data_IF_713306703853
#
_entry.id   IF_713306703853
#
_cell.length_a   1.000
_cell.length_b   1.000
_cell.length_c   1.000
_cell.angle_alpha   90.00
_cell.angle_beta   90.00
_cell.angle_gamma   90.00
#
_symmetry.space_group_name_H-M   'P 1'
#
loop_
_entity.id
_entity.type
_entity.pdbx_description
1 polymer ?
#
# COMPACT_ATOMS: atom_id res chain seq x y z
N UNK A 1 16.68 -13.06 -6.48
CA UNK A 1 15.34 -12.34 -6.14
C UNK A 1 15.55 -10.92 -4.73
N UNK A 2 15.78 -11.72 -3.93
CA UNK A 2 16.39 -10.55 -2.84
C UNK A 2 17.39 -9.33 -2.60
N UNK A 3 18.29 -10.10 -3.52
CA UNK A 3 19.72 -9.16 -4.28
C UNK A 3 19.79 -8.56 -5.57
N UNK A 4 18.28 -8.77 -6.33
CA UNK A 4 18.74 -8.51 -7.42
C UNK A 4 18.31 -7.12 -7.77
N UNK A 5 17.11 -6.53 -7.31
CA UNK A 5 16.89 -5.08 -7.03
C UNK A 5 17.62 -3.83 -7.50
N UNK A 6 17.38 -3.57 -8.21
CA UNK A 6 18.40 -2.46 -8.88
C UNK A 6 17.65 -1.19 -8.17
N UNK A 7 16.40 -1.27 -7.94
CA UNK A 7 15.44 -0.07 -6.98
C UNK A 7 16.12 0.59 -5.16
N UNK A 8 16.13 1.43 -5.26
CA UNK A 8 16.10 1.66 -3.87
C UNK A 8 14.46 1.67 -3.66
N UNK A 9 13.90 1.52 -2.65
CA UNK A 9 12.46 1.66 -2.11
C UNK A 9 12.30 1.90 -0.83
N UNK A 10 12.40 3.48 -0.62
CA UNK A 10 12.16 4.45 0.85
C UNK A 10 10.78 4.88 1.31
N UNK A 11 10.51 4.50 2.38
CA UNK A 11 9.29 4.85 2.84
C UNK A 11 9.91 5.54 3.49
N UNK A 12 9.43 6.95 3.75
CA UNK A 12 9.44 7.99 5.09
C UNK A 12 7.86 8.36 5.58
N UNK A 13 7.89 8.13 6.84
CA UNK A 13 6.90 8.54 7.71
C UNK A 13 7.47 9.79 8.66
N UNK A 14 7.04 11.29 8.02
CA UNK A 14 6.94 12.60 9.07
C UNK A 14 6.53 12.84 9.90
N UNK A 15 5.66 11.94 10.07
CA UNK A 15 4.85 12.10 11.36
C UNK A 15 4.05 10.77 11.90
N UNK A 16 4.19 10.28 12.97
CA UNK A 16 3.06 9.65 13.49
C UNK A 16 1.86 10.00 14.27
N UNK A 17 1.17 11.09 14.25
CA UNK A 17 0.39 12.34 14.26
C UNK A 17 -0.69 11.77 13.37
N UNK A 18 -2.05 11.58 13.58
CA UNK A 18 -3.38 11.38 12.25
C UNK A 18 -4.61 12.10 13.22
N UNK A 19 -4.99 12.53 12.14
CA UNK A 19 -6.08 13.11 12.32
C UNK A 19 -7.06 12.33 12.36
N UNK A 20 -7.60 11.32 12.08
CA UNK A 20 -8.79 9.59 12.24
C UNK A 20 -7.97 9.10 13.35
N UNK A 21 -8.90 8.72 13.73
CA UNK A 21 -9.17 6.99 14.97
C UNK A 21 -9.59 5.82 14.62
N UNK A 22 -8.78 5.24 13.23
CA UNK A 22 -9.23 4.07 12.76
C UNK A 22 -9.15 3.15 13.52
N UNK A 23 -10.83 2.15 13.90
CA UNK A 23 -10.57 1.16 14.80
C UNK A 23 -9.54 -0.14 14.40
N UNK A 24 -8.90 -0.01 12.89
CA UNK A 24 -7.76 -1.38 12.62
C UNK A 24 -6.55 -1.00 12.77
N UNK A 25 -6.42 0.42 13.46
CA UNK A 25 -4.87 1.34 12.79
C UNK A 25 -3.98 0.05 13.47
N UNK A 26 -3.21 0.30 13.14
CA UNK A 26 -1.90 -1.03 13.36
C UNK A 26 -0.66 -0.40 14.15
N UNK A 27 -0.66 1.03 13.92
CA UNK A 27 0.37 2.00 14.02
C UNK A 27 0.16 2.17 15.79
N UNK A 28 1.10 2.68 16.33
CA UNK A 28 1.22 2.83 18.04
C UNK A 28 0.37 4.23 17.80
N UNK A 29 -0.46 4.47 18.77
CA UNK A 29 -0.96 5.61 18.91
C UNK A 29 0.07 7.17 19.06
N UNK A 30 1.46 6.93 18.95
CA UNK A 30 2.79 7.78 19.28
C UNK A 30 2.06 9.05 18.50
N UNK A 31 2.41 10.49 18.82
CA UNK A 31 2.58 11.42 18.37
C UNK A 31 4.51 12.05 18.23
N UNK A 32 4.61 12.35 16.91
CA UNK A 32 5.92 12.78 16.75
C UNK A 32 5.74 13.56 15.19
N UNK A 33 6.87 14.33 15.08
CA UNK A 33 6.95 14.89 13.68
C UNK A 33 8.56 15.62 13.32
N UNK A 34 9.12 15.20 12.06
CA UNK A 34 9.94 14.81 11.81
C UNK A 34 10.66 16.69 11.70
N UNK A 35 11.96 16.51 12.80
CA UNK A 35 12.74 17.41 12.71
C UNK A 35 13.79 18.29 11.55
N UNK A 36 14.08 19.31 11.18
CA UNK A 36 15.10 19.51 9.99
C UNK A 36 15.97 19.46 10.23
N UNK A 37 16.63 18.68 11.53
CA UNK A 37 18.09 17.54 11.83
C UNK A 37 17.32 16.42 11.07
N UNK A 38 16.36 15.73 11.69
CA UNK A 38 16.31 14.15 10.80
C UNK A 38 16.22 14.17 9.98
N UNK A 39 14.94 15.60 9.12
CA UNK A 39 14.97 15.55 7.71
C UNK A 39 16.41 15.50 6.66
N UNK A 40 17.57 16.24 7.20
CA UNK A 40 18.57 16.54 6.48
C UNK A 40 19.61 15.24 6.78
N UNK A 41 19.52 14.32 8.02
CA UNK A 41 19.91 13.11 7.90
C UNK A 41 19.34 12.15 6.92
N UNK A 42 18.34 12.14 6.59
CA UNK A 42 17.24 11.40 6.10
C UNK A 42 17.39 11.51 4.58
N UNK A 43 17.62 12.58 3.82
CA UNK A 43 18.30 13.05 2.57
C UNK A 43 19.73 12.41 2.74
N UNK A 44 20.50 12.59 3.55
CA UNK A 44 22.04 12.01 3.62
C UNK A 44 21.80 10.51 3.47
N UNK A 45 21.09 10.13 3.64
CA UNK A 45 21.15 8.46 4.23
C UNK A 45 20.54 7.87 2.73
N UNK A 46 19.38 8.42 2.05
CA UNK A 46 19.33 7.85 0.92
C UNK A 46 20.18 8.28 -0.25
N UNK A 47 20.66 9.65 -0.08
CA UNK A 47 21.95 9.84 -1.19
C UNK A 47 22.94 8.61 -0.97
N UNK A 48 23.51 8.53 0.20
CA UNK A 48 24.63 7.50 0.50
C UNK A 48 24.10 6.04 -0.09
N UNK A 49 22.38 5.48 0.46
CA UNK A 49 22.41 4.00 0.00
C UNK A 49 21.84 4.01 -1.40
N UNK A 50 22.13 4.75 -2.24
CA UNK A 50 22.31 5.25 -3.72
C UNK A 50 22.97 4.48 -4.37
N UNK A 51 24.34 5.12 -3.40
CA UNK A 51 25.78 4.96 -4.15
C UNK A 51 26.25 3.49 -3.64
N UNK A 52 25.57 3.14 -2.24
CA UNK A 52 26.38 1.97 -1.62
C UNK A 52 25.96 0.72 -1.31
N UNK A 53 25.64 -0.38 -1.22
CA UNK A 53 27.45 -0.83 -2.08
C UNK A 53 27.61 -1.15 -3.29
N UNK A 54 26.57 -0.47 -3.96
CA UNK A 54 26.75 -0.15 -5.40
C UNK A 54 25.74 0.89 -5.82
N UNK A 55 25.87 1.34 -6.86
CA UNK A 55 25.42 2.08 -7.67
C UNK A 55 23.52 2.00 -8.11
N UNK A 56 23.20 2.62 -7.58
CA UNK A 56 21.40 2.43 -7.90
C UNK A 56 20.96 3.18 -8.95
N UNK A 57 20.31 3.03 -10.01
CA UNK A 57 19.46 3.73 -10.83
C UNK A 57 18.09 4.21 -10.74
N UNK A 58 16.94 3.03 -9.62
CA UNK A 58 15.77 3.79 -9.37
C UNK A 58 15.67 3.86 -8.05
N UNK A 59 15.39 5.12 -7.61
CA UNK A 59 14.85 5.34 -6.48
C UNK A 59 12.77 5.56 -6.16
N UNK A 60 12.59 4.75 -5.66
CA UNK A 60 10.92 5.01 -5.32
C UNK A 60 10.96 5.00 -3.82
N UNK A 61 9.84 6.64 -3.90
CA UNK A 61 9.67 6.95 -2.05
C UNK A 61 8.24 6.93 -1.93
N UNK A 62 7.84 6.50 -1.15
CA UNK A 62 6.67 6.51 -0.48
C UNK A 62 6.14 7.18 1.28
N UNK A 63 5.61 8.21 0.47
CA UNK A 63 5.47 9.02 2.26
C UNK A 63 4.12 8.44 2.52
N UNK A 64 4.32 8.05 4.05
CA UNK A 64 3.54 7.32 4.66
C UNK A 64 3.42 7.71 6.35
N UNK A 65 2.81 7.11 7.32
CA UNK A 65 2.63 7.65 8.72
C UNK A 65 1.68 7.26 9.49
N UNK A 66 1.22 8.40 10.43
CA UNK A 66 0.10 8.76 10.90
C UNK A 66 -1.00 9.18 9.72
N UNK A 67 -0.51 10.18 9.29
CA UNK A 67 -0.98 10.89 8.35
C UNK A 67 -0.21 11.77 7.80
N UNK A 68 0.52 11.79 6.84
CA UNK A 68 1.66 12.48 6.02
C UNK A 68 1.47 13.64 5.56
N UNK A 69 -0.14 13.92 5.38
CA UNK A 69 -0.29 15.67 4.79
C UNK A 69 0.23 16.59 6.35
N UNK A 70 -0.16 16.05 7.34
CA UNK A 70 0.33 16.90 8.31
C UNK A 70 0.97 17.39 8.42
N UNK A 71 2.17 16.92 8.04
CA UNK A 71 3.35 17.53 7.31
C UNK A 71 3.81 17.92 6.04
N UNK A 72 2.64 18.83 5.50
CA UNK A 72 3.16 18.83 4.37
C UNK A 72 4.04 19.50 3.75
N UNK A 73 4.62 20.51 4.15
CA UNK A 73 5.40 21.53 4.08
C UNK A 73 6.75 20.66 3.82
N UNK A 74 6.92 19.62 4.90
CA UNK A 74 7.75 18.59 5.46
C UNK A 74 7.95 18.10 3.98
N UNK A 75 7.03 17.24 3.36
CA UNK A 75 6.97 16.36 1.88
C UNK A 75 7.76 17.27 0.91
N UNK A 76 7.06 19.14 1.08
CA UNK A 76 7.25 19.44 -0.05
C UNK A 76 8.93 19.72 -0.15
N UNK A 77 9.39 20.50 0.96
CA UNK A 77 11.14 20.29 1.16
C UNK A 77 11.81 18.93 0.94
N UNK A 78 11.73 18.18 1.76
CA UNK A 78 12.52 17.07 1.40
C UNK A 78 12.39 16.36 0.09
N UNK A 79 11.08 16.18 -0.54
CA UNK A 79 10.79 15.66 -1.28
C UNK A 79 11.44 16.70 -2.88
N UNK A 80 11.50 17.81 -2.61
CA UNK A 80 12.03 18.47 -3.58
C UNK A 80 13.14 18.19 -3.70
N UNK A 81 14.06 18.27 -2.47
CA UNK A 81 16.06 17.72 -2.89
C UNK A 81 16.08 16.81 -3.34
N UNK A 82 15.21 15.41 -3.17
CA UNK A 82 15.30 14.45 -3.62
C UNK A 82 15.43 14.46 -4.83
N UNK A 83 14.20 14.31 -5.50
CA UNK A 83 14.08 14.87 -6.44
C UNK A 83 14.85 15.84 -7.53
N UNK A 84 15.51 16.42 -7.13
CA UNK A 84 17.02 17.35 -7.46
C UNK A 84 18.48 16.70 -7.30
N UNK A 85 18.75 15.71 -6.42
CA UNK A 85 19.58 15.00 -6.30
C UNK A 85 19.57 13.91 -7.32
N UNK A 86 18.32 13.36 -7.48
CA UNK A 86 18.14 12.44 -8.20
C UNK A 86 18.31 13.15 -9.75
N UNK A 87 17.86 14.18 -10.02
CA UNK A 87 17.88 14.45 -11.94
C UNK A 87 19.35 14.93 -12.17
N UNK A 88 20.35 15.44 -10.50
CA UNK A 88 21.49 15.86 -11.11
C UNK A 88 22.17 14.70 -11.72
N UNK A 89 22.32 13.15 -10.71
CA UNK A 89 22.54 11.97 -10.84
C UNK A 89 21.99 11.13 -11.96
N UNK A 90 21.25 11.48 -12.48
CA UNK A 90 20.67 10.74 -13.50
C UNK A 90 19.78 9.53 -13.12
N UNK A 91 19.46 9.63 -11.61
CA UNK A 91 18.72 8.67 -11.30
C UNK A 91 17.05 8.56 -11.85
N UNK A 92 16.64 7.85 -11.94
CA UNK A 92 14.81 7.28 -12.09
C UNK A 92 14.08 7.63 -10.86
N UNK A 93 13.39 8.96 -10.77
CA UNK A 93 12.70 9.20 -9.63
C UNK A 93 11.24 8.94 -9.59
N UNK A 94 10.48 8.25 -8.56
CA UNK A 94 8.99 7.89 -8.44
C UNK A 94 8.64 8.39 -6.92
N UNK A 95 7.69 8.89 -6.95
CA UNK A 95 7.08 9.10 -5.58
C UNK A 95 5.77 8.35 -5.40
N UNK A 96 5.31 8.27 -4.45
CA UNK A 96 4.01 7.65 -4.11
C UNK A 96 3.76 8.58 -2.62
N UNK A 97 2.31 8.43 -2.47
CA UNK A 97 1.67 9.29 -1.12
C UNK A 97 0.64 7.81 -0.26
N UNK A 98 0.79 7.55 0.74
CA UNK A 98 -0.78 7.09 1.46
C UNK A 98 -1.28 7.77 2.15
N UNK A 99 -2.22 8.25 1.81
CA UNK A 99 -2.89 9.64 2.56
C UNK A 99 -4.71 8.73 3.41
N UNK A 100 -5.59 9.28 4.40
CA UNK A 100 -6.14 9.42 4.52
C UNK A 100 -7.62 10.05 3.28
N UNK A 101 -6.92 10.96 2.62
CA UNK A 101 -7.29 11.78 1.81
C UNK A 101 -8.15 13.48 2.11
N UNK A 102 -8.15 13.59 3.62
CA UNK A 102 -8.68 14.94 4.07
C UNK A 102 -8.61 15.94 3.91
N UNK A 103 -6.79 15.93 3.67
CA UNK A 103 -6.23 17.08 3.41
C UNK A 103 -5.88 17.26 1.82
N UNK A 104 -6.32 16.81 1.34
CA UNK A 104 -6.17 16.92 -0.39
C UNK A 104 -6.77 17.71 -0.85
N UNK A 105 -6.14 18.45 -1.29
CA UNK A 105 -6.96 20.21 -2.23
C UNK A 105 -6.57 19.79 -3.80
N UNK A 106 -7.22 20.96 -4.60
CA UNK A 106 -6.08 20.72 -5.98
C UNK A 106 -5.01 21.34 -5.91
N UNK A 107 -4.60 22.39 -5.09
CA UNK A 107 -3.58 23.05 -4.61
C UNK A 107 -2.49 22.08 -4.79
N UNK A 108 -2.13 21.32 -3.13
CA UNK A 108 -1.99 20.42 -2.90
C UNK A 108 -1.49 19.23 -3.44
N UNK A 109 -2.54 18.71 -4.53
CA UNK A 109 -2.18 17.71 -5.16
C UNK A 109 -1.59 18.76 -6.20
N UNK A 110 -1.48 19.76 -7.14
CA UNK A 110 -0.54 20.19 -7.76
C UNK A 110 1.11 20.29 -7.04
N UNK A 111 1.20 20.51 -6.16
CA UNK A 111 2.34 20.90 -5.13
C UNK A 111 2.92 19.42 -5.69
N UNK A 112 2.37 18.37 -4.82
CA UNK A 112 2.59 16.99 -4.38
C UNK A 112 2.94 16.60 -6.40
N UNK A 113 2.86 17.10 -6.67
CA UNK A 113 2.95 16.45 -8.01
C UNK A 113 4.42 16.91 -8.86
N UNK A 114 5.03 18.37 -8.27
CA UNK A 114 6.00 19.19 -8.56
C UNK A 114 7.22 18.29 -7.92
N UNK A 115 6.92 17.66 -6.99
CA UNK A 115 8.23 17.02 -6.21
C UNK A 115 7.78 15.81 -6.87
N UNK A 116 7.42 15.22 -7.99
CA UNK A 116 7.62 14.06 -8.57
C UNK A 116 6.53 13.14 -8.04
N UNK A 117 5.75 13.30 -7.05
CA UNK A 117 4.19 12.09 -6.71
C UNK A 117 3.59 11.94 -8.16
N UNK A 118 3.95 10.96 -8.46
CA UNK A 118 2.56 10.40 -9.47
C UNK A 118 1.72 9.69 -9.37
N UNK A 119 1.52 8.80 -7.98
CA UNK A 119 0.54 8.15 -7.31
C UNK A 119 -0.10 8.68 -5.95
N UNK A 120 -1.15 8.64 -5.32
CA UNK A 120 -2.21 8.68 -3.92
C UNK A 120 -2.33 7.51 -3.87
N UNK A 121 -2.41 6.48 -3.05
CA UNK A 121 -3.66 6.00 -2.49
C UNK A 121 -4.10 6.31 -1.28
N UNK A 122 -5.48 6.39 -1.50
CA UNK A 122 -6.38 6.94 -0.41
C UNK A 122 -7.31 5.91 0.22
N UNK A 123 -7.38 5.58 1.78
CA UNK A 123 -7.98 4.30 1.95
C UNK A 123 -9.94 4.74 2.31
N UNK A 124 -10.31 4.43 1.74
CA UNK A 124 -12.30 4.42 1.91
C UNK A 124 -12.83 2.97 1.76
N UNK A 125 -13.40 2.63 3.46
CA UNK A 125 -13.51 1.15 4.00
C UNK A 125 -15.27 1.33 3.57
N UNK A 126 -15.54 0.78 2.86
CA UNK A 126 -17.31 0.62 2.27
C UNK A 126 -18.04 2.01 2.12
N UNK A 127 -19.23 1.51 2.63
CA UNK A 127 -20.20 3.05 2.36
C UNK A 127 -20.00 4.19 3.27
N UNK A 128 -20.50 5.08 3.47
CA UNK A 128 -20.17 6.66 4.40
C UNK A 128 -20.54 5.84 5.62
N UNK A 129 -21.49 4.99 6.01
CA UNK A 129 -21.90 5.16 7.38
C UNK A 129 -20.85 4.22 7.78
N UNK A 130 -20.05 3.06 7.13
CA UNK A 130 -19.17 2.19 7.27
C UNK A 130 -17.68 2.82 7.44
N UNK A 131 -17.62 4.19 6.55
CA UNK A 131 -16.48 4.38 6.72
C UNK A 131 -16.27 5.40 7.78
N UNK A 132 -17.15 6.54 7.80
CA UNK A 132 -17.32 7.23 9.52
C UNK A 132 -17.17 6.81 10.47
N UNK A 133 -17.78 5.36 10.83
CA UNK A 133 -17.47 4.39 12.06
C UNK A 133 -16.23 3.75 12.34
N UNK A 134 -15.36 3.56 10.94
CA UNK A 134 -14.39 3.01 11.65
C UNK A 134 -13.18 4.03 11.33
N UNK A 135 -13.45 4.85 10.49
CA UNK A 135 -12.35 6.22 10.17
C UNK A 135 -13.19 7.25 11.08
N UNK A 136 -13.10 7.27 11.91
CA UNK A 136 -13.81 8.73 12.71
C UNK A 136 -13.07 9.94 13.01
N UNK A 137 -13.15 11.12 12.25
CA UNK A 137 -12.47 12.51 12.89
C UNK A 137 -11.87 12.29 14.28
N UNK A 138 -10.65 12.44 14.37
CA UNK A 138 -10.34 12.01 16.24
C UNK A 138 -11.07 13.85 16.95
N UNK A 139 -11.02 14.73 16.02
CA UNK A 139 -11.69 15.87 16.41
C UNK A 139 -13.38 16.24 17.09
N UNK A 140 -13.55 15.88 17.96
CA UNK A 140 -15.17 16.23 17.54
C UNK A 140 -15.51 17.41 17.36
N UNK A 141 -14.98 18.69 17.45
CA UNK A 141 -15.05 20.13 17.09
C UNK A 141 -15.23 19.89 15.23
N UNK A 142 -15.03 19.61 14.91
CA UNK A 142 -14.54 19.18 13.30
C UNK A 142 -15.96 18.67 12.51
N UNK A 143 -17.15 19.35 12.52
CA UNK A 143 -18.31 18.56 12.37
C UNK A 143 -18.12 18.27 10.54
N UNK A 144 -18.23 16.67 10.45
CA UNK A 144 -18.34 16.60 8.95
C UNK A 144 -17.77 14.55 9.05
N UNK A 145 -17.83 14.04 7.74
CA UNK A 145 -17.62 12.99 7.38
C UNK A 145 -16.57 13.07 6.72
N UNK A 146 -15.38 11.88 7.54
CA UNK A 146 -14.26 11.25 6.60
C UNK A 146 -14.49 10.65 5.53
N UNK A 147 -15.44 9.83 5.02
CA UNK A 147 -15.67 9.83 3.90
C UNK A 147 -16.17 10.92 2.96
N UNK A 148 -16.76 11.83 3.13
CA UNK A 148 -17.05 12.78 2.32
C UNK A 148 -15.56 13.94 2.18
N UNK A 149 -14.83 13.96 3.09
CA UNK A 149 -13.63 14.57 2.97
C UNK A 149 -12.54 13.75 2.16
N UNK A 150 -12.69 12.09 2.50
CA UNK A 150 -11.87 11.35 1.41
C UNK A 150 -12.47 11.28 0.50
N UNK A 151 -13.24 11.26 -0.39
CA UNK A 151 -13.62 11.57 -2.09
C UNK A 151 -13.57 12.83 -2.28
N UNK A 152 -13.78 13.61 -1.52
CA UNK A 152 -13.50 15.15 -2.38
C UNK A 152 -11.99 15.44 -2.19
N UNK A 153 -11.13 14.75 -1.81
CA UNK A 153 -9.56 14.60 -1.93
C UNK A 153 -9.47 13.65 -2.99
N UNK A 154 -9.90 12.42 -3.37
CA UNK A 154 -9.83 11.60 -4.70
C UNK A 154 -10.47 12.37 -5.65
N UNK A 155 -11.15 13.27 -6.28
CA UNK A 155 -12.11 14.10 -7.11
C UNK A 155 -10.91 15.35 -7.20
N UNK A 156 -10.18 16.11 -5.94
CA UNK A 156 -8.69 16.49 -6.45
C UNK A 156 -7.65 15.56 -7.03
N UNK A 157 -7.41 14.71 -6.95
CA UNK A 157 -6.49 14.33 -7.10
C UNK A 157 -6.83 13.51 -8.79
N UNK A 158 -7.87 13.38 -9.58
CA UNK A 158 -8.22 12.90 -10.36
C UNK A 158 -7.69 13.87 -11.67
N UNK A 159 -7.19 12.97 -12.88
CA UNK A 159 -6.62 13.68 -14.03
C UNK A 159 -4.66 14.19 -13.44
N UNK A 160 -4.94 14.12 -12.43
CA UNK A 160 -2.93 15.14 -12.07
C UNK A 160 -2.57 13.85 -11.72
N UNK A 161 -2.90 13.06 -10.56
CA UNK A 161 -2.41 11.53 -9.94
C UNK A 161 -2.96 10.64 -10.48
N UNK A 162 -2.25 8.99 -10.31
CA UNK A 162 -3.24 8.16 -10.61
C UNK A 162 -3.71 7.52 -8.98
N UNK A 163 -4.72 7.54 -8.93
CA UNK A 163 -5.56 7.25 -7.94
C UNK A 163 -5.58 5.53 -7.47
N UNK A 164 -4.91 5.22 -6.22
CA UNK A 164 -5.06 3.79 -5.89
C UNK A 164 -6.54 4.03 -4.45
N UNK A 165 -7.38 3.68 -4.61
CA UNK A 165 -8.49 3.42 -3.71
C UNK A 165 -8.34 2.05 -3.14
N UNK A 166 -7.91 2.24 -2.04
CA UNK A 166 -7.73 1.34 -0.55
C UNK A 166 -9.01 0.82 -0.02
N UNK A 167 -9.62 -0.48 0.01
CA UNK A 167 -10.83 -1.13 1.06
C UNK A 167 -10.43 -2.03 1.47
N UNK A 168 -9.91 -1.46 3.03
CA UNK A 168 -9.82 -2.81 4.05
C UNK A 168 -10.96 -3.27 4.36
N UNK A 169 -11.15 -4.58 4.16
CA UNK A 169 -12.38 -5.48 4.20
C UNK A 169 -12.49 -6.12 5.63
N UNK A 170 -13.70 -6.12 6.11
CA UNK A 170 -14.01 -6.68 7.53
C UNK A 170 -15.36 -7.78 7.13
N UNK A 171 -15.87 -8.30 7.78
CA UNK A 171 -17.48 -9.04 7.91
C UNK A 171 -18.66 -8.45 7.44
N UNK A 172 -18.07 -6.77 8.15
CA UNK A 172 -19.40 -6.00 8.05
C UNK A 172 -19.81 -4.74 7.27
N UNK A 173 -18.23 -4.20 6.46
CA UNK A 173 -17.98 -3.92 5.20
C UNK A 173 -18.23 -4.63 3.96
N UNK A 174 -18.45 -5.40 3.64
CA UNK A 174 -18.53 -5.73 2.22
C UNK A 174 -19.60 -5.78 1.63
N UNK A 175 -21.15 -5.53 2.24
CA UNK A 175 -22.18 -5.01 1.21
C UNK A 175 -21.75 -3.09 1.45
N UNK A 176 -21.40 -2.82 2.24
CA UNK A 176 -21.07 -1.29 1.94
C UNK A 176 -19.86 -1.10 0.56
N UNK A 177 -19.11 -2.07 0.93
CA UNK A 177 -18.04 -1.96 -0.03
C UNK A 177 -18.60 -1.88 -1.57
N UNK A 178 -19.70 -2.98 -1.88
CA UNK A 178 -20.42 -3.08 -3.36
C UNK A 178 -20.94 -1.46 -3.65
N UNK A 179 -21.82 -0.96 -2.56
CA UNK A 179 -22.26 0.46 -2.55
C UNK A 179 -21.48 1.64 -2.87
N UNK A 180 -20.29 1.42 -2.30
CA UNK A 180 -19.11 1.97 -2.65
C UNK A 180 -18.66 2.07 -4.03
N UNK A 181 -18.55 0.73 -4.77
CA UNK A 181 -18.35 0.72 -6.48
C UNK A 181 -19.98 1.09 -7.21
N UNK A 182 -20.47 0.81 -6.81
CA UNK A 182 -21.68 2.10 -7.26
C UNK A 182 -22.00 3.72 -7.41
N UNK A 183 -21.81 3.96 -6.30
CA UNK A 183 -20.81 5.48 -6.22
C UNK A 183 -19.77 6.16 -7.11
N UNK A 184 -18.62 5.34 -7.15
CA UNK A 184 -17.89 5.40 -8.08
C UNK A 184 -18.26 5.17 -9.30
N UNK A 185 -18.92 4.51 -9.17
CA UNK A 185 -19.84 4.48 -11.30
C UNK A 185 -20.64 5.93 -11.83
N UNK A 186 -21.46 6.06 -11.01
CA UNK A 186 -22.19 7.00 -10.62
C UNK A 186 -21.35 8.32 -10.83
N UNK A 187 -20.34 8.97 -10.20
CA UNK A 187 -19.23 9.84 -10.34
C UNK A 187 -18.51 9.58 -11.38
N UNK A 188 -18.73 8.82 -12.41
CA UNK A 188 -18.00 8.27 -13.66
C UNK A 188 -16.48 8.44 -13.81
N UNK A 189 -15.78 8.18 -12.65
CA UNK A 189 -14.63 8.21 -12.43
C UNK A 189 -13.65 7.19 -13.14
N UNK A 190 -14.12 6.25 -13.35
CA UNK A 190 -13.17 4.82 -14.05
C UNK A 190 -13.95 5.43 -15.93
N UNK A 191 -14.65 6.29 -16.32
CA UNK A 191 -14.90 7.37 -17.34
C UNK A 191 -13.78 8.06 -17.59
N UNK A 192 -13.04 8.24 -17.05
CA UNK A 192 -11.79 9.37 -17.20
C UNK A 192 -10.33 9.01 -17.71
N UNK A 193 -10.38 7.81 -18.46
CA UNK A 193 -9.40 7.07 -18.50
C UNK A 193 -8.66 7.60 -19.90
N UNK A 194 -8.86 9.46 -20.05
CA UNK A 194 -8.16 10.19 -21.41
C UNK A 194 -6.75 10.90 -21.33
N UNK A 195 -6.87 10.59 -19.87
CA UNK A 195 -5.09 10.40 -18.98
C UNK A 195 -4.54 9.50 -19.11
N UNK A 196 -3.12 9.71 -19.18
CA UNK A 196 -2.11 8.68 -18.51
C UNK A 196 -2.56 8.98 -17.24
N UNK A 197 -3.44 8.61 -16.91
CA UNK A 197 -3.56 8.88 -15.33
C UNK A 197 -4.57 7.59 -14.86
N UNK A 198 -4.74 6.64 -14.11
CA UNK A 198 -5.53 5.48 -13.60
C UNK A 198 -6.08 5.30 -12.15
N UNK A 199 -7.22 4.97 -12.59
CA UNK A 199 -8.03 4.53 -10.95
C UNK A 199 -7.51 3.13 -10.89
N UNK A 200 -7.34 2.20 -9.62
CA UNK A 200 -7.67 1.42 -9.14
C UNK A 200 -7.68 1.08 -8.23
N UNK A 201 -8.87 0.01 -7.74
CA UNK A 201 -9.54 -0.94 -6.63
C UNK A 201 -8.51 -1.60 -6.26
N UNK A 202 -8.14 -1.93 -4.63
CA UNK A 202 -7.01 -2.28 -3.78
C UNK A 202 -8.45 -2.48 -2.94
N UNK A 203 -8.46 -4.02 -2.60
CA UNK A 203 -8.95 -4.91 -1.66
C UNK A 203 -7.59 -5.56 -0.74
N UNK A 204 -7.93 -5.37 0.47
CA UNK A 204 -6.97 -5.78 1.38
C UNK A 204 -7.95 -5.97 2.99
N UNK A 205 -7.57 -7.45 3.95
CA UNK A 205 -8.31 -7.09 4.72
C UNK A 205 -7.41 -6.82 6.04
N UNK A 206 -8.08 -6.88 6.88
CA UNK A 206 -7.74 -6.54 8.50
C UNK A 206 -7.22 -7.96 9.04
N UNK A 207 -6.25 -7.92 9.62
CA UNK A 207 -5.51 -9.33 10.46
C UNK A 207 -5.21 -8.99 11.53
N UNK A 208 -5.36 -9.66 12.80
CA UNK A 208 -4.89 -9.45 14.15
C UNK A 208 -3.91 -10.43 14.87
N UNK A 209 -2.67 -11.21 13.64
CA UNK A 209 -1.65 -11.93 14.18
C UNK A 209 -0.76 -11.95 14.88
N UNK A 210 -0.38 -12.33 15.56
CA UNK A 210 0.73 -11.85 16.65
C UNK A 210 0.60 -10.91 17.56
N UNK A 211 -0.80 -9.87 18.05
CA UNK A 211 -1.32 -9.21 18.52
C UNK A 211 -0.34 -7.94 18.51
N UNK A 212 0.13 -7.91 17.47
CA UNK A 212 1.55 -6.75 16.66
C UNK A 212 0.80 -5.66 15.77
N UNK A 213 -0.67 -6.12 15.10
CA UNK A 213 -1.22 -5.61 14.27
C UNK A 213 -3.29 -5.42 14.35
N UNK A 214 -3.43 -3.81 14.29
CA UNK A 214 -4.84 -3.99 14.74
C UNK A 214 -5.51 -4.58 16.00
N UNK A 215 -5.08 -4.03 17.30
CA UNK A 215 -5.41 -4.43 18.15
C UNK A 215 -6.60 -4.17 18.47
N UNK A 216 -7.40 -3.07 18.79
CA UNK A 216 -8.54 -2.22 18.71
C UNK A 216 -9.61 -2.89 17.60
N UNK A 217 -9.49 -4.08 17.00
CA UNK A 217 -10.48 -4.94 16.29
C UNK A 217 -12.17 -4.91 16.85
N UNK A 218 -12.67 -4.29 16.20
CA UNK A 218 -14.08 -4.54 17.02
C UNK A 218 -14.82 -5.77 16.38
N UNK A 219 -13.89 -6.03 15.37
CA UNK A 219 -14.97 -7.48 14.62
C UNK A 219 -13.99 -8.77 14.72
N UNK A 220 -14.01 -9.93 14.25
CA UNK A 220 -13.04 -10.78 14.22
C UNK A 220 -12.85 -10.68 12.76
N UNK A 221 -11.35 -10.64 12.25
CA UNK A 221 -10.90 -10.35 11.04
C UNK A 221 -11.45 -11.66 9.93
N UNK A 222 -11.91 -11.31 8.55
CA UNK A 222 -11.90 -12.57 7.78
C UNK A 222 -10.83 -13.37 8.02
N UNK A 223 -11.12 -14.96 7.51
CA UNK A 223 -10.69 -15.81 7.25
C UNK A 223 -9.58 -15.16 5.81
N UNK A 224 -9.04 -15.78 5.26
CA UNK A 224 -8.22 -15.54 4.19
C UNK A 224 -9.07 -15.77 2.87
N UNK A 225 -9.71 -17.30 3.42
CA UNK A 225 -10.71 -17.86 2.52
C UNK A 225 -11.98 -17.36 2.13
N UNK A 226 -12.53 -16.15 3.50
CA UNK A 226 -13.84 -15.79 3.22
C UNK A 226 -13.21 -14.33 2.49
N UNK A 227 -12.40 -13.86 2.49
CA UNK A 227 -11.38 -12.73 1.98
C UNK A 227 -11.42 -12.48 0.62
N UNK A 228 -10.66 -13.87 -0.10
CA UNK A 228 -10.52 -14.12 -1.35
C UNK A 228 -11.92 -14.39 -2.18
N UNK A 229 -12.66 -15.24 -1.73
CA UNK A 229 -14.53 -14.94 -2.32
C UNK A 229 -14.87 -13.41 -2.03
N UNK A 230 -15.02 -13.00 -1.33
CA UNK A 230 -15.52 -11.02 -1.13
C UNK A 230 -14.39 -10.52 -2.23
N UNK A 231 -13.48 -10.51 -2.55
CA UNK A 231 -12.16 -10.01 -3.06
C UNK A 231 -12.69 -10.13 -4.69
N UNK A 232 -13.02 -11.49 -4.66
CA UNK A 232 -13.90 -11.77 -6.08
C UNK A 232 -14.89 -11.57 -6.56
N UNK A 233 -15.95 -11.51 -5.94
CA UNK A 233 -17.00 -10.75 -5.78
C UNK A 233 -16.62 -9.24 -5.88
N UNK A 234 -16.39 -8.97 -5.18
CA UNK A 234 -16.35 -7.17 -6.04
C UNK A 234 -15.14 -7.17 -7.34
N UNK A 235 -14.33 -7.96 -7.48
CA UNK A 235 -13.89 -7.57 -9.02
C UNK A 235 -15.00 -8.08 -9.99
N UNK A 236 -15.84 -9.20 -9.72
CA UNK A 236 -17.08 -9.34 -10.44
C UNK A 236 -18.23 -8.55 -10.41
N UNK A 237 -18.08 -7.80 -9.90
CA UNK A 237 -18.89 -6.63 -9.39
C UNK A 237 -18.63 -5.49 -10.62
N UNK A 238 -17.18 -5.23 -10.51
CA UNK A 238 -16.31 -4.37 -11.49
C UNK A 238 -16.75 -4.62 -12.96
N UNK A 239 -16.27 -5.97 -13.09
CA UNK A 239 -16.61 -6.48 -14.51
C UNK A 239 -17.77 -6.12 -15.38
N UNK A 240 -19.08 -6.58 -14.20
CA UNK A 240 -20.26 -6.31 -14.84
C UNK A 240 -20.56 -4.82 -15.08
N UNK A 241 -19.74 -4.13 -14.75
CA UNK A 241 -20.06 -2.41 -14.88
C UNK A 241 -18.84 -1.83 -16.08
N UNK A 242 -18.44 -2.93 -17.01
CA UNK A 242 -17.19 -2.67 -17.91
C UNK A 242 -16.01 -2.46 -17.46
N UNK A 243 -15.61 -2.64 -15.84
CA UNK A 243 -14.51 -1.68 -15.37
C UNK A 243 -13.73 -2.94 -14.91
N UNK A 244 -12.79 -3.33 -16.27
CA UNK A 244 -11.71 -4.39 -15.82
C UNK A 244 -10.42 -4.65 -15.13
N UNK A 245 -10.53 -4.60 -13.83
CA UNK A 245 -9.49 -4.89 -12.67
C UNK A 245 -9.42 -6.12 -12.39
N UNK A 246 -9.43 -6.96 -12.85
CA UNK A 246 -9.40 -8.82 -12.24
C UNK A 246 -7.99 -8.97 -12.42
N UNK A 247 -7.29 -9.29 -11.65
CA UNK A 247 -6.03 -9.67 -11.25
C UNK A 247 -6.10 -10.62 -12.27
N UNK A 248 -4.94 -11.01 -12.85
CA UNK A 248 -4.05 -11.90 -13.82
C UNK A 248 -3.03 -12.47 -12.60
N UNK A 249 -3.09 -14.08 -12.43
CA UNK A 249 -2.16 -14.80 -12.14
C UNK A 249 -0.80 -14.62 -12.73
N UNK A 250 -0.10 -13.73 -12.15
CA UNK A 250 1.17 -13.69 -12.27
C UNK A 250 2.25 -14.20 -11.42
N UNK A 251 3.37 -14.82 -11.75
CA UNK A 251 4.42 -15.10 -11.17
C UNK A 251 5.21 -13.93 -10.29
N UNK A 252 5.30 -14.02 -8.61
CA UNK A 252 6.25 -13.02 -8.05
C UNK A 252 7.29 -12.99 -8.52
N UNK A 253 8.03 -12.07 -8.72
CA UNK A 253 9.56 -11.82 -8.97
C UNK A 253 9.97 -11.06 -7.88
N UNK A 254 9.44 -10.66 -6.75
CA UNK A 254 9.56 -9.97 -5.30
C UNK A 254 8.70 -10.74 -4.04
N UNK A 255 9.22 -10.95 -3.17
CA UNK A 255 8.68 -10.86 -1.78
C UNK A 255 7.82 -10.18 -1.60
N UNK A 256 8.56 -9.46 -0.55
CA UNK A 256 7.93 -7.77 0.45
C UNK A 256 9.13 -6.90 0.42
N UNK A 257 9.05 -5.91 0.75
CA UNK A 257 10.06 -4.61 0.76
C UNK A 257 10.90 -5.39 2.31
N UNK A 258 10.24 -6.00 3.28
CA UNK A 258 10.93 -6.31 4.67
C UNK A 258 11.47 -7.00 4.18
N UNK A 259 12.00 -7.85 3.24
CA UNK A 259 12.93 -9.03 2.80
C UNK A 259 13.54 -8.84 1.68
N UNK A 260 13.45 -7.15 1.24
CA UNK A 260 14.42 -6.90 -0.08
C UNK A 260 15.62 -5.88 0.86
N UNK A 261 16.73 -6.42 0.41
CA UNK A 261 17.88 -5.32 0.95
C UNK A 261 18.02 -4.00 0.64
N UNK A 262 17.27 -3.60 -0.27
CA UNK A 262 17.83 -2.54 -0.93
C UNK A 262 16.21 -1.23 -0.56
N UNK A 263 15.38 -1.85 0.58
CA UNK A 263 14.19 -1.36 1.30
C UNK A 263 14.31 -0.68 2.53
N UNK A 264 14.18 0.15 2.99
CA UNK A 264 14.16 1.06 4.38
C UNK A 264 12.91 1.36 4.21
N UNK A 265 12.33 1.74 5.54
CA UNK A 265 11.96 2.71 6.41
C UNK A 265 12.48 3.36 7.25
N UNK A 266 11.80 4.96 6.77
CA UNK A 266 12.49 5.85 7.99
C UNK A 266 11.28 6.91 8.87
N UNK A 267 11.52 6.63 9.96
CA UNK A 267 10.26 7.29 10.73
C UNK A 267 10.97 8.86 11.32
N UNK A 268 10.01 9.40 12.12
CA UNK A 268 9.74 10.70 12.38
C UNK A 268 11.28 10.91 13.30
N UNK A 269 11.60 10.12 13.90
CA UNK A 269 13.04 10.43 14.51
C UNK A 269 13.97 9.81 14.04
N UNK A 270 13.71 9.65 12.95
CA UNK A 270 14.91 8.94 11.97
C UNK A 270 15.90 7.37 11.98
N UNK A 271 14.55 6.94 13.35
CA UNK A 271 15.05 5.16 12.79
C UNK A 271 14.40 4.22 11.95
N UNK A 272 15.21 3.33 11.24
CA UNK A 272 15.59 2.36 11.17
C UNK A 272 14.35 1.17 10.69
N UNK A 273 13.50 0.71 9.94
CA UNK A 273 12.80 -0.01 10.17
C UNK A 273 12.83 -1.46 8.59
N UNK A 274 12.42 -2.53 8.50
CA UNK A 274 12.00 -2.86 7.51
C UNK A 274 10.78 -3.41 7.27
N UNK A 275 9.75 -3.70 8.37
CA UNK A 275 8.50 -4.20 8.42
C UNK A 275 7.71 -2.58 8.89
N UNK A 276 6.53 -2.60 8.39
CA UNK A 276 5.75 -1.44 8.78
C UNK A 276 5.02 -1.91 9.86
N UNK A 277 4.96 -3.07 10.31
CA UNK A 277 4.52 -3.83 11.81
C UNK A 277 5.42 -3.61 12.43
N UNK A 278 6.95 -3.25 12.11
CA UNK A 278 7.81 -2.71 13.71
C UNK A 278 7.82 -1.35 13.85
N UNK A 279 7.36 -0.53 12.97
CA UNK A 279 7.89 0.99 12.77
C UNK A 279 7.27 1.25 14.13
N UNK A 280 7.55 2.45 14.84
CA UNK A 280 7.64 2.88 15.98
C UNK A 280 7.68 2.08 17.32
N UNK A 281 8.71 0.65 17.30
CA UNK A 281 8.96 -0.15 18.21
C UNK A 281 10.66 -0.23 18.48
N UNK A 282 11.00 0.89 19.44
CA UNK A 282 11.85 0.69 18.98
C UNK A 282 13.26 -0.74 19.47
N UNK A 283 12.95 -1.55 20.07
CA UNK A 283 13.87 -2.51 20.16
C UNK A 283 13.93 -3.83 19.08
N UNK A 284 12.68 -3.04 17.69
CA UNK A 284 12.41 -3.76 16.14
C UNK A 284 13.10 -2.86 15.18
N UNK A 285 13.72 -1.51 15.27
CA UNK A 285 14.85 -0.76 14.80
C UNK A 285 15.91 -1.31 14.44
N UNK A 286 16.72 -1.07 13.58
CA UNK A 286 18.05 -1.85 13.13
C UNK A 286 19.36 -0.48 12.96
N UNK A 287 18.81 0.57 13.46
CA UNK A 287 19.75 1.60 13.30
C UNK A 287 19.24 2.47 13.12
N UNK A 288 19.66 3.96 12.94
CA UNK A 288 18.66 5.28 12.52
C UNK A 288 20.01 5.93 11.75
N UNK A 289 19.15 6.95 11.00
CA UNK A 289 19.72 7.94 9.98
C UNK A 289 20.96 8.50 10.66
N UNK A 290 22.40 8.83 9.64
CA UNK A 290 23.16 8.80 9.97
C UNK A 290 24.15 8.23 10.65
N UNK A 291 24.06 6.81 10.98
CA UNK A 291 24.71 5.85 11.50
C UNK A 291 24.79 5.13 10.10
N UNK A 292 26.30 4.29 10.22
CA UNK A 292 25.70 2.91 9.48
C UNK A 292 25.12 1.97 9.91
N UNK A 293 24.56 1.57 8.41
CA UNK A 293 23.27 0.56 8.96
C UNK A 293 24.32 -1.19 9.46
N UNK A 294 23.72 -1.39 10.44
CA UNK A 294 23.79 -2.50 11.09
C UNK A 294 23.20 -3.96 10.39
N UNK A 295 24.17 -4.05 10.10
CA UNK A 295 23.29 -5.91 9.10
C UNK A 295 23.35 -6.67 9.81
N UNK A 296 24.54 -6.94 11.26
CA UNK A 296 24.59 -7.67 12.36
C UNK A 296 22.88 -7.74 13.24
N UNK A 297 22.18 -6.78 13.73
CA UNK A 297 21.45 -6.38 14.05
C UNK A 297 20.03 -7.01 13.93
N UNK A 298 20.01 -8.14 15.29
CA UNK A 298 18.95 -9.02 15.10
C UNK A 298 17.52 -8.84 14.20
N UNK A 299 17.00 -7.42 14.22
CA UNK A 299 15.58 -7.01 13.51
C UNK A 299 16.56 -6.77 12.02
N UNK A 300 17.30 -6.71 11.70
CA UNK A 300 17.50 -6.72 10.21
C UNK A 300 17.44 -7.96 9.98
N UNK A 301 18.89 -9.13 10.82
CA UNK A 301 18.35 -10.40 10.10
C UNK A 301 17.56 -11.16 10.26
N UNK A 302 16.59 -10.89 11.41
CA UNK A 302 15.26 -11.77 11.37
C UNK A 302 14.24 -11.32 9.36
N UNK A 303 14.62 -10.43 9.28
CA UNK A 303 14.41 -10.24 8.06
C UNK A 303 14.94 -10.94 6.72
N UNK A 304 16.19 -10.74 6.67
CA UNK A 304 17.26 -11.12 5.75
C UNK A 304 17.21 -12.64 5.46
N UNK A 305 16.84 -13.28 6.76
CA UNK A 305 17.21 -14.44 6.72
C UNK A 305 15.81 -15.24 6.44
N UNK A 306 14.64 -14.81 6.27
CA UNK A 306 13.59 -15.37 5.30
C UNK A 306 13.31 -15.99 4.02
N UNK A 307 12.99 -17.09 4.27
CA UNK A 307 12.84 -18.40 3.02
C UNK A 307 11.45 -18.32 3.27
N UNK A 308 10.61 -18.33 1.95
CA UNK A 308 9.27 -19.40 2.04
C UNK A 308 9.42 -20.64 1.72
N UNK A 309 10.54 -21.11 1.35
CA UNK A 309 10.69 -22.78 1.17
C UNK A 309 11.26 -23.32 2.67
N UNK A 310 11.37 -22.33 3.50
CA UNK A 310 11.75 -23.15 4.90
C UNK A 310 10.44 -23.69 5.52
N UNK A 311 9.29 -23.54 5.16
CA UNK A 311 8.11 -24.05 5.41
C UNK A 311 8.22 -25.43 4.40
N UNK A 312 7.81 -26.13 4.67
CA UNK A 312 7.41 -27.80 3.99
C UNK A 312 6.22 -27.71 3.31
N UNK A 313 5.13 -27.01 3.59
CA UNK A 313 3.92 -26.97 3.13
C UNK A 313 4.60 -25.75 1.71
N UNK A 314 4.60 -25.11 2.05
CA UNK A 314 4.83 -23.72 0.85
C UNK A 314 6.18 -24.37 0.01
N UNK A 315 7.25 -25.40 0.45
CA UNK A 315 7.96 -25.55 -0.81
C UNK A 315 7.05 -26.37 -1.75
N UNK A 316 6.11 -27.65 -1.17
CA UNK A 316 5.81 -28.36 -2.10
C UNK A 316 4.24 -27.94 -2.87
N UNK A 317 4.41 -26.61 -2.89
CA UNK A 317 2.64 -26.07 -3.03
C UNK A 317 2.61 -25.27 -4.51
N UNK A 318 2.29 -25.93 -5.11
CA UNK A 318 2.03 -25.28 -6.73
C UNK A 318 1.85 -24.19 -6.74
N UNK A 319 1.16 -23.35 -5.49
CA UNK A 319 0.40 -22.06 -5.95
C UNK A 319 1.57 -20.74 -5.29
N UNK A 320 3.03 -21.53 -5.13
CA UNK A 320 4.13 -21.04 -3.82
C UNK A 320 4.95 -20.07 -5.24
N UNK A 321 4.77 -19.86 -7.08
CA UNK A 321 4.96 -18.66 -7.60
C UNK A 321 4.74 -17.70 -7.70
N UNK A 322 2.97 -17.88 -6.99
CA UNK A 322 2.10 -17.03 -7.45
C UNK A 322 2.21 -16.00 -5.72
N UNK A 323 2.37 -16.74 -4.82
CA UNK A 323 2.19 -16.43 -3.30
C UNK A 323 2.92 -15.64 -2.35
N UNK A 324 4.25 -16.64 -2.79
CA UNK A 324 6.18 -16.33 -2.23
C UNK A 324 5.34 -16.46 -0.43
N UNK A 325 4.06 -17.33 -0.11
CA UNK A 325 4.30 -17.16 1.24
C UNK A 325 3.53 -15.66 1.87
N UNK A 326 2.93 -15.02 1.01
CA UNK A 326 1.96 -13.63 1.38
C UNK A 326 3.24 -13.05 2.13
N UNK A 327 2.17 -12.80 3.69
CA UNK A 327 3.09 -11.88 4.34
C UNK A 327 4.47 -12.48 5.31
N UNK A 328 5.47 -12.01 4.94
CA UNK A 328 6.54 -12.81 5.79
C UNK A 328 6.43 -12.57 7.51
N UNK A 329 5.61 -11.14 7.75
CA UNK A 329 5.78 -11.25 9.32
C UNK A 329 4.85 -12.28 9.72
N UNK A 330 3.58 -12.63 9.18
CA UNK A 330 2.28 -13.02 9.20
C UNK A 330 2.86 -14.81 9.29
N UNK A 331 4.10 -14.98 8.39
CA UNK A 331 4.19 -16.31 8.23
C UNK A 331 5.42 -17.02 8.86
N UNK A 332 5.84 -16.04 9.72
CA UNK A 332 7.29 -16.26 10.60
C UNK A 332 6.25 -16.41 12.25
N UNK A 333 5.08 -15.61 12.44
CA UNK A 333 4.39 -15.48 13.75
C UNK A 333 3.28 -16.55 13.61
N UNK A 334 3.30 -17.51 12.40
CA UNK A 334 2.22 -18.64 12.65
C UNK A 334 2.42 -19.66 12.28
N UNK A 335 3.39 -20.03 12.71
CA UNK A 335 4.53 -21.29 12.23
C UNK A 335 3.81 -22.64 12.26
N UNK A 336 2.85 -22.60 13.26
CA UNK A 336 2.11 -23.75 13.04
C UNK A 336 0.53 -24.14 12.91
N UNK A 337 0.17 -22.38 12.00
CA UNK A 337 -1.24 -22.38 11.56
C UNK A 337 -1.14 -22.33 9.87
N UNK A 338 -1.00 -23.33 9.07
CA UNK A 338 -0.96 -23.68 7.63
C UNK A 338 -1.73 -22.55 6.81
N UNK A 339 -3.11 -22.83 7.21
CA UNK A 339 -4.54 -22.25 6.52
C UNK A 339 -4.30 -20.83 6.73
N UNK A 340 -3.44 -20.21 7.50
CA UNK A 340 -3.65 -18.86 7.56
C UNK A 340 -2.57 -17.90 6.87
N UNK A 341 -1.04 -18.66 6.94
CA UNK A 341 -0.28 -18.10 5.72
C UNK A 341 -0.73 -17.94 4.20
N UNK A 342 -2.14 -18.78 3.52
CA UNK A 342 -1.86 -19.07 2.16
C UNK A 342 -2.60 -17.48 1.56
N UNK A 343 -2.45 -17.53 0.40
CA UNK A 343 -2.77 -16.46 -0.44
C UNK A 343 -4.02 -16.86 -0.90
N UNK A 344 -5.02 -15.59 -1.63
CA UNK A 344 -6.27 -15.88 -2.31
C UNK A 344 -6.15 -16.58 -3.35
N UNK A 345 -5.08 -16.68 -4.10
CA UNK A 345 -4.66 -17.50 -5.27
C UNK A 345 -4.97 -19.18 -4.86
N UNK A 346 -4.95 -19.64 -4.10
CA UNK A 346 -4.99 -20.77 -3.53
C UNK A 346 -6.70 -21.37 -3.17
N UNK A 347 -7.41 -20.29 -3.33
CA UNK A 347 -9.19 -21.02 -2.81
C UNK A 347 -9.52 -20.15 -4.04
N UNK A 348 -9.22 -18.80 -5.83
CA UNK A 348 -10.01 -18.45 -6.06
C UNK A 348 -9.19 -18.51 -7.84
N UNK A 349 -8.28 -19.25 -8.26
CA UNK A 349 -7.12 -18.82 -9.27
C UNK A 349 -8.26 -19.69 -10.08
N UNK A 350 -8.62 -20.90 -10.33
CA UNK A 350 -9.19 -21.43 -11.23
C UNK A 350 -10.74 -20.80 -11.81
N UNK A 351 -11.56 -19.67 -10.62
CA UNK A 351 -12.45 -19.67 -10.91
C UNK A 351 -12.04 -17.87 -11.76
N UNK A 352 -10.93 -17.12 -11.03
CA UNK A 352 -10.28 -16.18 -11.85
C UNK A 352 -9.87 -16.34 -13.20
N UNK A 353 -9.72 -17.49 -13.72
CA UNK A 353 -8.83 -17.63 -15.10
C UNK A 353 -10.17 -18.08 -15.92
N UNK A 354 -10.83 -19.05 -15.33
CA UNK A 354 -12.58 -18.99 -16.32
C UNK A 354 -12.80 -17.29 -16.24
N UNK A 355 -12.97 -16.51 -15.41
CA UNK A 355 -13.53 -15.33 -16.24
C UNK A 355 -12.77 -14.31 -17.24
N UNK A 356 -10.92 -14.77 -17.44
CA UNK A 356 -10.55 -14.35 -17.67
C UNK A 356 -10.57 -14.75 -19.31
N UNK A 357 -11.15 -16.09 -19.45
CA UNK A 357 -10.80 -16.79 -20.33
C UNK A 357 -12.13 -16.60 -21.16
N UNK A 358 -13.52 -16.75 -20.30
CA UNK A 358 -15.00 -16.03 -20.75
C UNK A 358 -14.69 -14.98 -21.09
N UNK A 359 -14.29 -13.73 -20.90
CA UNK A 359 -13.69 -12.17 -21.23
C UNK A 359 -13.04 -12.32 -22.84
N UNK A 360 -11.92 -13.22 -22.84
CA UNK A 360 -11.06 -13.18 -24.36
C UNK A 360 -12.48 -13.82 -25.21
N UNK A 361 -13.26 -14.92 -25.19
CA UNK A 361 -14.18 -15.30 -25.45
C UNK A 361 -15.07 -14.57 -26.31
N UNK A 362 -15.81 -13.83 -24.71
CA UNK A 362 -16.37 -12.53 -25.67
C UNK A 362 -15.74 -11.45 -26.62
N UNK A 363 -14.82 -11.12 -26.27
CA UNK A 363 -14.02 -10.35 -27.11
C UNK A 363 -14.03 -10.50 -28.28
N UNK A 364 -13.14 -11.79 -28.87
CA UNK A 364 -13.45 -12.34 -30.11
C UNK A 364 -14.22 -12.84 -30.54
N UNK A 365 -15.65 -12.88 -30.46
CA UNK A 365 -16.74 -12.85 -30.84
C UNK A 365 -17.09 -11.20 -31.21
N UNK A 366 -17.36 -10.51 -30.51
CA UNK A 366 -17.58 -9.09 -30.92
C UNK A 366 -16.56 -8.91 -32.16
N UNK A 367 -15.16 -8.95 -32.18
CA UNK A 367 -14.32 -8.41 -33.11
C UNK A 367 -14.44 -9.00 -34.15
N UNK A 368 -15.12 -10.42 -34.56
CA UNK A 368 -15.22 -11.50 -35.64
C UNK A 368 -17.30 -10.25 -36.34
N UNK A 369 -18.40 -10.13 -35.44
CA UNK A 369 -19.73 -9.72 -35.82
C UNK A 369 -19.22 -8.02 -36.01
N UNK A 370 -18.07 -7.52 -35.45
CA UNK A 370 -18.15 -5.84 -36.21
C UNK A 370 -16.95 -6.27 -37.88
N UNK A 371 -16.75 -7.11 -37.97
CA UNK A 371 -15.68 -7.39 -39.29
C UNK A 371 -16.65 -7.89 -40.90
N UNK A 372 -17.80 -9.00 -40.03
CA UNK A 372 -18.89 -8.69 -40.86
C UNK A 372 -19.99 -8.11 -41.34
N UNK A 373 -20.05 -6.96 -40.63
CA UNK A 373 -20.89 -6.37 -40.91
C UNK A 373 -20.24 -4.64 -42.24
#
# INVERSE_FOLDING_TARGET
MKYSNAVLSTTIIPTYTCNLGCSYCYQDKKSGSMSDEISDLTFRHICNSLNYPRPLQDLVITWYGGEPMLEFNRILQLGARIQEHCARHEINYDSHIVTNGVYLTPERVTELSTIGVTTVQVTIDGSKDDHDIRRPLKNPKIVGSSFDAALAGIESALGNLSVAIRVNLDPTNISGTLQLLEDIERRGWFKETHTRRSIKMSFAYTSNFSGLSCRDLIHEPLTIVNFAKAELRLYKKLLRMGIDQLPYPTPRDYLCGAVDDNAIIIDCFGDLYKCWLDVGRNERSHGTVGEPINFLHHSFQKWASYEPTNNKDCRNCDYLPLCMSKCPAEAMETENQADNVCDRWKYTLEETLKLHYEKKISAELMSKSTRAS
#
